data_IF_814549455934
#
_entry.id   IF_814549455934
#
_cell.length_a   1.000
_cell.length_b   1.000
_cell.length_c   1.000
_cell.angle_alpha   90.00
_cell.angle_beta   90.00
_cell.angle_gamma   90.00
#
_symmetry.space_group_name_H-M   'P 1'
#
loop_
_entity.id
_entity.type
_entity.pdbx_description
1 polymer ?
#
# COMPACT_ATOMS: atom_id res chain seq x y z
N UNK A 1 -7.34 -2.09 -39.95
CA UNK A 1 -7.48 -3.26 -39.29
C UNK A 1 -7.28 -2.95 -37.85
N UNK A 2 -7.80 -2.05 -37.23
CA UNK A 2 -7.20 -2.19 -36.04
C UNK A 2 -7.03 -3.36 -35.01
N UNK A 3 -5.79 -4.02 -34.70
CA UNK A 3 -5.66 -4.88 -33.86
C UNK A 3 -5.78 -4.47 -32.19
N UNK A 4 -6.95 -4.22 -31.90
CA UNK A 4 -7.24 -4.46 -30.42
C UNK A 4 -6.24 -5.04 -29.61
N UNK A 5 -4.91 -4.39 -29.47
CA UNK A 5 -4.39 -5.34 -28.58
C UNK A 5 -4.93 -5.29 -27.08
N UNK A 6 -5.23 -6.32 -26.55
CA UNK A 6 -5.80 -7.20 -25.30
C UNK A 6 -4.71 -6.23 -24.41
N UNK A 7 -5.76 -5.59 -23.41
CA UNK A 7 -4.99 -4.82 -22.09
C UNK A 7 -3.72 -5.57 -21.34
N UNK A 8 -2.37 -5.18 -21.35
CA UNK A 8 -1.90 -5.58 -20.59
C UNK A 8 -1.94 -5.83 -19.40
N UNK A 9 -1.37 -6.90 -18.76
CA UNK A 9 -1.91 -7.22 -17.10
C UNK A 9 -1.09 -6.08 -16.35
N UNK A 10 -1.95 -6.31 -15.15
CA UNK A 10 -1.94 -4.70 -14.03
C UNK A 10 0.03 -5.35 -13.41
N UNK A 11 0.75 -4.04 -13.42
CA UNK A 11 1.96 -4.31 -12.65
C UNK A 11 1.43 -3.05 -11.50
N UNK A 12 1.51 -3.53 -10.16
CA UNK A 12 1.83 -3.07 -9.11
C UNK A 12 2.62 -2.92 -8.38
N UNK A 13 3.41 -1.73 -7.79
CA UNK A 13 4.61 -1.29 -6.73
C UNK A 13 3.58 -1.12 -5.66
N UNK A 14 3.99 -2.22 -4.79
CA UNK A 14 3.27 -1.88 -3.23
C UNK A 14 4.62 -1.50 -2.78
N UNK A 15 4.72 -0.55 -1.76
CA UNK A 15 5.53 0.48 -1.22
C UNK A 15 4.98 0.99 0.14
N UNK A 16 6.15 0.74 0.93
CA UNK A 16 6.14 1.09 2.39
C UNK A 16 6.66 0.36 3.19
N UNK A 17 6.25 0.22 4.49
CA UNK A 17 6.87 -0.46 6.18
C UNK A 17 6.90 -2.09 6.26
N UNK A 18 7.05 -2.22 7.06
CA UNK A 18 6.79 -3.75 7.65
C UNK A 18 5.64 -4.75 7.62
N UNK A 19 4.34 -3.42 7.08
CA UNK A 19 3.10 -4.25 6.73
C UNK A 19 3.25 -4.95 5.36
N UNK A 20 3.95 -4.03 4.34
CA UNK A 20 4.16 -4.34 2.65
C UNK A 20 5.39 -5.31 2.76
N UNK A 21 6.58 -5.03 3.42
CA UNK A 21 7.64 -6.28 3.35
C UNK A 21 6.92 -7.22 3.90
N UNK A 22 6.24 -7.78 4.46
CA UNK A 22 6.04 -9.25 5.03
C UNK A 22 6.63 -9.36 6.98
N UNK A 23 6.67 -8.19 7.39
CA UNK A 23 7.54 -8.96 8.51
C UNK A 23 6.76 -9.99 9.53
N UNK A 24 7.73 -10.66 9.77
CA UNK A 24 7.54 -12.30 10.19
C UNK A 24 6.75 -12.98 9.21
N UNK A 25 6.75 -13.30 8.09
CA UNK A 25 6.00 -14.06 7.37
C UNK A 25 7.05 -14.64 6.12
N UNK A 26 6.54 -15.79 5.35
CA UNK A 26 7.51 -16.08 4.21
C UNK A 26 7.08 -14.98 3.22
N UNK A 27 7.97 -15.22 2.08
CA UNK A 27 8.14 -14.01 1.17
C UNK A 27 6.23 -14.53 0.48
N UNK A 28 5.92 -15.55 0.18
CA UNK A 28 4.91 -15.85 -0.14
C UNK A 28 3.20 -15.85 0.62
N UNK A 29 3.63 -15.43 1.98
CA UNK A 29 2.44 -14.78 2.67
C UNK A 29 2.56 -13.42 3.17
N UNK A 30 3.39 -12.72 2.38
CA UNK A 30 3.41 -10.98 1.95
C UNK A 30 2.68 -10.78 1.47
N UNK A 31 1.94 -9.22 1.98
CA UNK A 31 0.64 -8.30 1.71
C UNK A 31 1.07 -8.31 -0.46
N UNK A 32 2.22 -8.58 -1.10
CA UNK A 32 2.30 -8.25 -2.25
C UNK A 32 2.07 -9.52 -3.04
N UNK A 33 2.49 -10.75 -2.33
CA UNK A 33 2.49 -11.89 -2.94
C UNK A 33 0.75 -12.46 -3.37
N UNK A 34 0.54 -12.40 -1.69
CA UNK A 34 -0.97 -12.29 -1.72
C UNK A 34 -2.21 -11.82 -2.77
N UNK A 35 -1.69 -10.24 -2.51
CA UNK A 35 -2.25 -9.41 -3.92
C UNK A 35 -2.20 -10.23 -5.24
N UNK A 36 -0.84 -10.47 -5.57
CA UNK A 36 -0.73 -11.16 -6.95
C UNK A 36 -1.47 -12.21 -6.88
N UNK A 37 -1.70 -13.09 -6.29
CA UNK A 37 -2.12 -14.42 -6.30
C UNK A 37 -4.23 -13.90 -6.61
N UNK A 38 -4.50 -12.76 -6.00
CA UNK A 38 -5.81 -12.54 -5.95
C UNK A 38 -5.70 -11.78 -7.67
N UNK A 39 -4.77 -11.20 -8.10
CA UNK A 39 -5.21 -10.59 -8.94
C UNK A 39 -4.98 -11.49 -10.17
N UNK A 40 -4.35 -12.24 -10.60
CA UNK A 40 -3.77 -13.13 -11.65
C UNK A 40 -5.13 -14.47 -11.48
N UNK A 41 -6.13 -14.29 -10.65
CA UNK A 41 -7.63 -14.78 -11.00
C UNK A 41 -8.24 -14.09 -12.12
N UNK A 42 -7.88 -12.57 -12.17
CA UNK A 42 -8.76 -11.61 -13.31
C UNK A 42 -7.85 -11.71 -14.24
N UNK A 43 -6.36 -11.44 -14.26
CA UNK A 43 -5.49 -10.83 -14.69
C UNK A 43 -3.97 -11.93 -14.67
N UNK A 44 -4.17 -12.80 -15.62
CA UNK A 44 -3.31 -14.33 -15.46
C UNK A 44 -1.45 -13.90 -15.31
N UNK A 45 -1.24 -12.66 -15.80
CA UNK A 45 0.40 -12.13 -16.04
C UNK A 45 0.31 -11.02 -14.64
N UNK A 46 -0.67 -10.80 -14.18
CA UNK A 46 -0.41 -9.55 -12.94
C UNK A 46 0.90 -9.82 -12.28
N UNK A 47 1.67 -9.08 -11.78
CA UNK A 47 2.57 -8.48 -11.18
C UNK A 47 2.38 -7.42 -9.78
N UNK A 48 2.98 -7.95 -8.69
CA UNK A 48 2.92 -7.13 -7.48
C UNK A 48 4.61 -6.82 -7.35
N UNK A 49 5.10 -6.05 -7.80
CA UNK A 49 6.47 -5.90 -6.86
C UNK A 49 6.17 -5.31 -5.38
N UNK A 50 7.28 -6.01 -4.63
CA UNK A 50 7.49 -5.68 -3.00
C UNK A 50 8.43 -4.64 -2.84
N UNK A 51 8.09 -3.42 -2.79
CA UNK A 51 8.94 -2.14 -2.15
C UNK A 51 8.74 -2.19 -0.73
N UNK A 52 8.92 -3.03 0.07
CA UNK A 52 8.67 -2.43 1.25
C UNK A 52 9.64 -2.95 2.83
N UNK A 53 10.27 -1.81 3.21
CA UNK A 53 11.50 -1.80 4.58
C UNK A 53 10.73 -2.01 5.84
N UNK A 54 11.06 -2.77 6.65
CA UNK A 54 10.75 -3.15 7.45
C UNK A 54 11.27 -2.09 9.00
N UNK A 55 10.14 -1.34 9.42
CA UNK A 55 10.83 -0.20 10.16
C UNK A 55 10.99 1.42 9.61
N UNK A 56 10.71 1.43 8.20
CA UNK A 56 10.89 2.51 7.46
C UNK A 56 9.73 3.66 8.11
N UNK A 57 10.28 4.88 8.79
CA UNK A 57 9.32 5.90 8.90
C UNK A 57 8.77 6.47 7.23
N UNK A 58 8.40 6.93 6.79
CA UNK A 58 7.54 8.32 6.05
C UNK A 58 9.15 9.20 5.32
N UNK A 59 9.77 9.23 6.48
CA UNK A 59 10.89 10.29 5.82
C UNK A 59 12.14 8.79 5.13
N UNK A 60 12.26 7.82 5.61
CA UNK A 60 13.44 6.96 5.35
C UNK A 60 12.73 6.14 3.87
N UNK A 61 10.91 5.96 3.69
CA UNK A 61 10.66 5.72 2.24
C UNK A 61 10.87 6.63 1.38
N UNK A 62 10.75 8.14 1.50
CA UNK A 62 10.96 8.78 0.84
C UNK A 62 12.52 9.15 0.35
N UNK A 63 13.10 9.06 1.29
CA UNK A 63 14.76 9.06 0.89
C UNK A 63 15.13 7.89 0.28
N UNK A 64 14.61 6.85 -0.03
CA UNK A 64 14.80 5.53 -0.70
C UNK A 64 13.87 5.23 -1.83
N UNK A 65 12.67 6.42 -1.86
CA UNK A 65 11.81 6.30 -3.09
C UNK A 65 12.47 6.42 -4.36
N UNK A 66 13.53 7.29 -4.77
CA UNK A 66 14.16 7.63 -6.32
C UNK A 66 15.08 6.82 -6.43
N UNK A 67 15.25 5.90 -5.85
CA UNK A 67 16.41 4.73 -5.85
C UNK A 67 15.52 3.60 -6.53
N UNK A 68 14.47 3.47 -5.90
CA UNK A 68 13.42 2.16 -6.11
C UNK A 68 12.35 2.63 -7.55
N UNK A 69 12.41 3.77 -7.79
CA UNK A 69 12.36 4.22 -9.24
C UNK A 69 13.06 3.90 -10.15
N UNK A 70 14.07 4.40 -10.02
CA UNK A 70 15.37 4.46 -11.32
C UNK A 70 15.84 2.92 -11.44
N UNK A 71 15.06 1.28 -10.21
CA UNK A 71 15.35 0.79 -10.44
C UNK A 71 14.27 -0.21 -11.42
N UNK A 72 13.39 0.07 -11.62
CA UNK A 72 11.66 -0.49 -11.87
C UNK A 72 11.86 -0.54 -13.66
N UNK A 73 11.61 -2.26 -13.90
CA UNK A 73 12.50 -2.43 -15.54
C UNK A 73 11.20 -1.68 -16.41
N UNK A 74 9.66 -1.63 -15.52
CA UNK A 74 9.00 -0.77 -16.41
C UNK A 74 7.95 0.04 -15.16
N UNK A 75 7.45 0.61 -15.93
CA UNK A 75 6.73 1.63 -15.28
C UNK A 75 5.10 0.93 -14.77
N UNK A 76 4.83 0.56 -13.01
CA UNK A 76 3.48 0.40 -12.52
C UNK A 76 2.85 1.46 -12.81
N UNK A 77 1.05 0.36 -12.93
CA UNK A 77 0.33 0.94 -13.12
C UNK A 77 -0.24 1.90 -11.76
N UNK A 78 -0.18 0.97 -10.79
CA UNK A 78 -0.49 1.87 -9.71
C UNK A 78 0.50 1.38 -8.62
N UNK A 79 1.19 2.14 -8.19
CA UNK A 79 1.85 2.50 -6.32
C UNK A 79 0.67 2.85 -5.26
N UNK A 80 0.42 0.87 -4.33
CA UNK A 80 0.05 1.08 -3.69
C UNK A 80 1.00 1.36 -2.26
N UNK A 81 0.53 2.27 -1.64
CA UNK A 81 1.25 3.31 -0.45
C UNK A 81 1.08 2.96 0.92
N UNK A 82 1.82 2.34 1.38
CA UNK A 82 1.61 1.79 3.10
C UNK A 82 2.49 2.33 3.95
N UNK A 83 2.48 3.27 4.88
CA UNK A 83 3.31 4.29 5.20
C UNK A 83 3.27 5.38 6.62
N UNK A 84 4.19 5.74 7.63
CA UNK A 84 3.52 6.34 8.65
C UNK A 84 3.16 5.78 9.90
N UNK A 85 2.78 4.35 9.93
CA UNK A 85 2.49 3.67 11.20
C UNK A 85 3.94 4.01 12.20
N UNK A 86 5.11 3.70 12.01
CA UNK A 86 6.65 4.09 12.67
C UNK A 86 6.80 5.07 12.71
N UNK A 87 6.39 6.20 12.12
CA UNK A 87 6.52 7.99 12.71
C UNK A 87 5.48 7.85 13.56
N UNK A 88 4.55 7.19 13.77
CA UNK A 88 3.34 7.34 15.20
C UNK A 88 4.29 7.07 16.42
N UNK A 89 4.72 5.86 16.09
CA UNK A 89 5.79 5.11 17.27
C UNK A 89 6.94 5.72 17.43
N UNK A 90 7.84 6.47 16.54
CA UNK A 90 9.14 7.21 17.01
C UNK A 90 8.90 8.66 17.18
N UNK A 91 7.27 9.05 16.97
CA UNK A 91 7.00 10.47 17.35
C UNK A 91 7.33 12.03 16.11
N UNK A 92 7.49 10.81 15.75
CA UNK A 92 7.61 12.34 14.16
C UNK A 92 6.92 12.79 14.01
N UNK A 93 7.53 14.58 14.36
CA UNK A 93 6.03 15.53 13.99
C UNK A 93 5.00 15.52 13.02
N UNK A 94 3.95 15.67 13.56
CA UNK A 94 2.86 15.54 12.03
C UNK A 94 2.63 15.96 11.09
N UNK A 95 3.67 17.54 11.17
CA UNK A 95 3.39 18.48 9.83
C UNK A 95 4.47 17.83 9.30
N UNK A 96 5.66 16.72 9.59
CA UNK A 96 7.04 15.85 9.11
C UNK A 96 6.38 15.31 8.16
N UNK A 97 5.31 14.24 8.93
CA UNK A 97 4.68 12.73 8.22
C UNK A 97 3.78 13.71 7.17
N UNK A 98 3.13 14.41 7.31
CA UNK A 98 2.00 14.99 6.02
C UNK A 98 2.95 15.70 5.00
N UNK A 99 4.20 16.61 5.25
CA UNK A 99 4.98 16.52 4.38
C UNK A 99 5.52 15.46 3.38
N UNK A 100 6.24 14.36 3.97
CA UNK A 100 7.19 13.43 3.25
C UNK A 100 6.00 12.64 2.32
N UNK A 101 4.73 12.36 3.03
CA UNK A 101 3.54 12.36 2.36
C UNK A 101 3.20 12.68 0.80
N UNK A 102 3.59 13.88 1.34
CA UNK A 102 3.23 14.88 0.15
C UNK A 102 4.49 14.76 -0.92
N UNK A 103 5.24 14.96 -0.42
CA UNK A 103 6.62 14.49 -1.32
C UNK A 103 6.74 13.48 -2.02
N UNK A 104 6.11 12.16 -1.27
CA UNK A 104 6.08 10.86 -1.94
C UNK A 104 4.87 11.02 -3.14
N UNK A 105 3.86 11.24 -2.99
CA UNK A 105 2.91 11.38 -4.03
C UNK A 105 3.43 12.46 -5.02
N UNK A 106 4.28 12.88 -5.15
CA UNK A 106 4.71 14.29 -5.77
C UNK A 106 5.25 13.19 -6.48
N UNK A 107 6.45 12.50 -6.50
CA UNK A 107 7.57 12.09 -6.82
C UNK A 107 7.03 10.82 -7.76
N UNK A 108 5.63 9.86 -6.83
CA UNK A 108 4.39 9.17 -7.63
C UNK A 108 3.83 9.55 -9.55
N UNK A 109 3.73 10.90 -9.03
CA UNK A 109 2.82 11.82 -10.30
C UNK A 109 3.67 12.39 -11.28
N UNK A 110 5.07 12.54 -10.84
CA UNK A 110 6.15 12.92 -11.78
C UNK A 110 7.01 11.75 -12.81
N UNK A 111 6.58 10.56 -12.00
CA UNK A 111 6.63 9.33 -12.67
C UNK A 111 5.53 8.79 -13.61
N UNK A 112 4.76 9.68 -13.49
CA UNK A 112 3.33 8.90 -14.26
C UNK A 112 2.40 7.85 -13.65
N UNK A 113 2.84 7.43 -12.27
CA UNK A 113 2.27 6.83 -12.04
C UNK A 113 1.20 7.35 -10.63
N UNK A 114 -0.29 6.31 -10.83
CA UNK A 114 -1.23 6.75 -10.02
C UNK A 114 -0.79 6.06 -8.57
N UNK A 115 -1.41 6.55 -7.39
CA UNK A 115 -1.39 6.21 -6.42
C UNK A 115 -2.86 5.94 -5.25
N UNK A 116 -2.57 4.55 -4.34
CA UNK A 116 -3.43 4.51 -3.99
C UNK A 116 -2.59 4.27 -2.42
N UNK A 117 -3.20 5.46 -1.67
CA UNK A 117 -2.28 5.48 -0.37
C UNK A 117 -3.30 5.04 0.78
N UNK A 118 -2.84 3.84 1.54
CA UNK A 118 -3.53 3.55 2.39
C UNK A 118 -3.56 4.54 3.75
N UNK A 119 -4.72 3.96 4.64
CA UNK A 119 -4.70 4.54 5.81
C UNK A 119 -4.56 3.47 6.76
N UNK A 120 -3.94 3.99 7.96
CA UNK A 120 -4.05 3.42 9.23
C UNK A 120 -5.03 3.61 10.56
N UNK A 121 -6.12 2.86 11.01
CA UNK A 121 -6.68 3.43 11.87
C UNK A 121 -6.22 2.80 13.22
N UNK A 122 -5.59 3.53 13.98
CA UNK A 122 -5.24 2.89 15.44
C UNK A 122 -6.23 2.59 16.05
N UNK A 123 -5.71 1.53 17.32
CA UNK A 123 -6.56 0.91 17.91
C UNK A 123 -7.22 2.45 19.38
N UNK A 124 -8.44 2.48 19.80
CA UNK A 124 -8.58 3.58 20.74
C UNK A 124 -8.02 4.09 21.30
N UNK A 125 -7.06 2.71 22.07
CA UNK A 125 -6.49 2.98 23.24
C UNK A 125 -5.34 3.97 22.98
N UNK A 126 -4.89 4.21 21.96
CA UNK A 126 -3.84 5.05 20.82
C UNK A 126 -4.30 6.33 20.39
N UNK A 127 -5.79 6.68 20.67
CA UNK A 127 -6.58 8.12 20.30
C UNK A 127 -5.54 9.19 20.79
N UNK A 128 -5.10 9.75 21.85
CA UNK A 128 -4.98 10.51 22.35
C UNK A 128 -2.99 10.90 21.58
N UNK A 129 -2.47 9.67 21.23
CA UNK A 129 -1.10 9.90 20.14
C UNK A 129 -0.97 9.63 19.66
N UNK A 130 -2.15 9.72 18.82
CA UNK A 130 -2.47 9.33 17.35
C UNK A 130 -3.14 10.63 17.26
N UNK A 131 -3.71 11.78 17.61
CA UNK A 131 -4.90 12.54 17.42
C UNK A 131 -4.31 13.48 16.33
N UNK A 132 -2.98 14.05 16.60
CA UNK A 132 -2.27 14.41 15.52
C UNK A 132 -1.80 14.41 14.25
N UNK A 133 -1.87 12.80 14.33
CA UNK A 133 -1.37 12.09 13.21
C UNK A 133 -3.15 12.05 12.12
N UNK A 134 -4.65 12.22 12.30
CA UNK A 134 -5.52 11.79 12.26
C UNK A 134 -5.57 12.52 11.00
N UNK A 135 -6.36 11.61 10.00
CA UNK A 135 -6.50 12.27 8.32
C UNK A 135 -5.81 12.79 7.93
N UNK A 136 -4.35 12.88 8.01
CA UNK A 136 -2.96 13.24 7.22
C UNK A 136 -3.05 12.21 5.87
N UNK A 137 -3.07 10.79 6.13
CA UNK A 137 -3.08 10.16 5.09
C UNK A 137 -4.60 10.51 3.64
N UNK A 138 -5.88 10.84 4.27
CA UNK A 138 -6.69 11.05 3.53
C UNK A 138 -6.53 12.47 3.13
N UNK A 139 -5.72 13.17 3.74
CA UNK A 139 -5.84 14.65 3.49
C UNK A 139 -4.98 14.67 2.41
N UNK A 140 -3.94 14.57 2.52
CA UNK A 140 -2.32 13.99 1.27
C UNK A 140 -3.09 13.54 -0.18
N UNK A 141 -3.42 12.50 0.27
CA UNK A 141 -4.46 11.60 -1.12
C UNK A 141 -5.44 12.42 -2.00
N UNK A 142 -6.47 13.44 -1.00
CA UNK A 142 -6.88 14.30 -1.52
C UNK A 142 -6.73 15.92 -2.44
N UNK A 143 -5.14 15.82 -1.24
CA UNK A 143 -4.64 17.12 -2.66
C UNK A 143 -3.80 16.80 -3.93
N UNK A 144 -3.71 15.87 -3.73
CA UNK A 144 -2.81 15.11 -4.86
C UNK A 144 -3.60 13.82 -5.83
N UNK A 145 -5.04 13.95 -5.42
CA UNK A 145 -6.11 13.44 -6.60
C UNK A 145 -5.51 11.68 -6.74
N UNK A 146 -4.89 11.24 -5.17
CA UNK A 146 -4.92 10.05 -5.04
C UNK A 146 -6.09 8.95 -4.42
N UNK A 147 -6.31 7.73 -4.92
CA UNK A 147 -7.02 6.94 -4.52
C UNK A 147 -6.80 6.72 -3.15
N UNK A 148 -8.13 6.04 -1.70
CA UNK A 148 -7.34 5.76 -0.89
C UNK A 148 -8.59 5.05 0.00
N UNK A 149 -7.54 3.99 1.02
CA UNK A 149 -8.64 3.30 1.87
C UNK A 149 -7.72 2.93 3.05
N UNK A 150 -8.35 2.20 4.17
CA UNK A 150 -8.20 1.80 5.35
C UNK A 150 -7.21 0.68 5.02
N UNK A 151 -6.09 0.78 5.48
CA UNK A 151 -4.98 -0.90 5.24
C UNK A 151 -6.05 -1.88 5.68
N UNK A 152 -6.08 -2.02 7.32
CA UNK A 152 -6.97 -3.07 8.31
C UNK A 152 -8.10 -3.00 7.46
N UNK A 153 -9.22 -3.76 7.28
CA UNK A 153 -10.39 -3.94 7.45
C UNK A 153 -10.60 -4.12 9.37
N UNK A 154 -11.54 -3.87 9.52
CA UNK A 154 -12.42 -3.82 10.89
C UNK A 154 -12.24 -5.36 11.91
N UNK A 155 -11.45 -5.68 12.81
CA UNK A 155 -11.24 -6.38 13.49
C UNK A 155 -10.19 -7.32 13.06
N UNK A 156 -8.89 -6.80 12.57
CA UNK A 156 -8.43 -7.65 11.70
C UNK A 156 -6.91 -7.15 13.13
N UNK A 157 -6.49 -5.85 13.26
CA UNK A 157 -5.58 -5.29 13.56
C UNK A 157 -6.29 -5.76 15.70
N UNK A 158 -4.69 -5.92 16.28
CA UNK A 158 -4.82 -6.62 16.88
C UNK A 158 -5.61 -7.62 17.69
N UNK A 159 -6.03 -8.31 16.18
CA UNK A 159 -6.64 -9.85 16.91
C UNK A 159 -5.82 -11.29 17.05
N UNK A 160 -5.80 -11.75 18.28
CA UNK A 160 -4.69 -13.13 18.72
C UNK A 160 -4.67 -13.92 17.19
N UNK A 161 -6.21 -13.94 16.78
CA UNK A 161 -5.68 -15.31 15.42
C UNK A 161 -5.02 -14.75 14.01
N UNK A 162 -4.92 -13.31 14.04
CA UNK A 162 -5.03 -13.05 12.53
C UNK A 162 -3.85 -12.02 12.63
N UNK A 163 -3.09 -11.63 13.79
CA UNK A 163 -1.58 -10.90 14.04
C UNK A 163 -0.72 -11.72 14.59
N UNK A 164 0.48 -11.66 14.29
CA UNK A 164 1.87 -12.27 15.24
C UNK A 164 1.29 -11.64 16.72
N UNK A 165 2.51 -12.45 17.49
CA UNK A 165 2.74 -12.42 18.60
C UNK A 165 2.42 -10.73 19.23
N UNK A 166 3.27 -10.13 18.41
CA UNK A 166 3.12 -8.57 18.75
C UNK A 166 1.58 -7.81 18.92
N UNK A 167 0.54 -8.49 18.13
CA UNK A 167 -0.61 -7.70 18.12
C UNK A 167 -0.86 -6.90 17.08
N UNK A 168 0.15 -6.23 16.42
CA UNK A 168 0.45 -5.48 15.46
C UNK A 168 0.75 -5.66 13.89
N UNK A 169 1.64 -6.53 13.86
CA UNK A 169 1.59 -7.12 12.45
C UNK A 169 0.77 -8.38 11.57
N UNK A 170 0.13 -8.54 10.94
CA UNK A 170 -0.92 -9.57 10.54
C UNK A 170 -0.09 -11.20 10.13
N UNK A 171 -0.70 -11.91 10.62
CA UNK A 171 -0.12 -13.29 9.85
C UNK A 171 -0.52 -13.76 8.87
N UNK A 172 -0.30 -14.55 8.04
CA UNK A 172 -0.98 -14.67 6.63
C UNK A 172 -2.02 -15.23 6.67
N UNK A 173 -3.21 -15.01 7.86
CA UNK A 173 -4.71 -14.92 7.37
C UNK A 173 -4.95 -13.55 7.60
N UNK A 174 -4.32 -12.51 8.63
CA UNK A 174 -4.39 -11.62 8.27
C UNK A 174 -4.22 -10.32 6.99
N UNK A 175 -3.38 -11.04 6.72
CA UNK A 175 -2.83 -10.57 5.05
C UNK A 175 -3.88 -11.16 4.51
N UNK A 176 -4.30 -11.83 4.46
CA UNK A 176 -5.64 -12.89 3.31
C UNK A 176 -6.54 -11.79 3.59
N UNK A 177 -7.07 -11.36 4.94
CA UNK A 177 -8.28 -10.80 4.66
C UNK A 177 -7.96 -9.11 4.68
N UNK A 178 -6.78 -8.75 5.00
CA UNK A 178 -6.45 -7.67 4.47
C UNK A 178 -6.28 -7.25 2.59
N UNK A 179 -6.21 -8.17 2.30
CA UNK A 179 -5.68 -8.42 0.42
C UNK A 179 -7.51 -8.40 0.01
N UNK A 180 -8.22 -9.29 0.82
CA UNK A 180 -9.61 -9.17 0.31
C UNK A 180 -10.62 -8.06 0.60
N UNK A 181 -9.99 -7.24 1.66
CA UNK A 181 -10.56 -5.85 1.99
C UNK A 181 -9.80 -4.69 0.76
N UNK A 182 -8.87 -4.56 0.31
CA UNK A 182 -8.13 -3.61 -0.42
C UNK A 182 -8.52 -4.30 -1.83
N UNK A 183 -8.68 -5.50 -2.38
CA UNK A 183 -8.60 -5.61 -3.53
C UNK A 183 -9.71 -5.01 -4.45
N UNK A 184 -10.51 -4.65 -4.20
CA UNK A 184 -12.15 -3.80 -4.60
C UNK A 184 -11.20 -2.46 -5.46
N UNK A 185 -10.60 -1.77 -4.08
CA UNK A 185 -9.64 -0.46 -3.96
C UNK A 185 -8.64 -0.56 -5.28
N UNK A 186 -7.81 -1.49 -4.86
CA UNK A 186 -6.64 -2.00 -6.08
C UNK A 186 -7.25 -2.10 -7.53
N UNK A 187 -8.77 -3.32 -7.71
CA UNK A 187 -9.20 -2.73 -9.00
C UNK A 187 -9.58 -1.49 -10.00
N UNK A 188 -10.14 -0.93 -8.76
CA UNK A 188 -11.12 0.42 -8.97
C UNK A 188 -9.88 1.41 -9.15
N UNK A 189 -8.64 1.93 -8.99
CA UNK A 189 -8.14 2.42 -9.26
C UNK A 189 -7.22 2.08 -10.32
N UNK A 190 -7.44 0.65 -11.01
CA UNK A 190 -6.48 0.65 -12.39
C UNK A 190 -6.71 1.50 -13.14
N UNK A 191 -6.46 1.66 -14.35
CA UNK A 191 -7.02 2.08 -15.31
C UNK A 191 -7.24 1.28 -16.00
N UNK A 192 -8.90 2.10 -16.67
CA UNK A 192 -9.75 1.11 -17.48
C UNK A 192 -9.23 -0.07 -18.26
N UNK A 193 -9.03 -1.21 -17.96
CA UNK A 193 -8.11 -2.33 -19.01
C UNK A 193 -9.80 -3.29 -19.54
N UNK A 194 -10.09 -2.58 -19.96
CA UNK A 194 -11.58 -3.55 -20.04
C UNK A 194 -11.51 -4.98 -19.92
N UNK A 195 -12.38 -5.47 -18.57
CA UNK A 195 -12.31 -6.80 -18.10
C UNK A 195 -12.58 -7.96 -19.00
N UNK A 196 -11.38 -9.15 -19.54
CA UNK A 196 -11.69 -9.50 -20.34
C UNK A 196 -13.65 -10.27 -19.98
N UNK A 197 -14.35 -10.17 -20.75
CA UNK A 197 -15.88 -10.98 -20.81
C UNK A 197 -15.77 -12.02 -19.95
N UNK A 198 -15.72 -12.28 -18.40
CA UNK A 198 -15.79 -14.24 -18.35
C UNK A 198 -17.12 -14.61 -18.82
#
# INVERSE_FOLDING_TARGET
>A
MTTSSAPADPSILAFGDSLIAGYGLSAADAFPAQLQRRLRALWPAAAVGNAGVSGDTSGDALHRLPRVLAGLIRRPDLALVQIGANDVLRGVAPARVAANLDAILIEFERCGIPALLTTIDPPAILADRTRGYANLHAEAARRHGAATCAFFPAGVLGHPGLTLFDRIHPNAQGIARVVDHILPMVEAALPDRGRAAA
#
